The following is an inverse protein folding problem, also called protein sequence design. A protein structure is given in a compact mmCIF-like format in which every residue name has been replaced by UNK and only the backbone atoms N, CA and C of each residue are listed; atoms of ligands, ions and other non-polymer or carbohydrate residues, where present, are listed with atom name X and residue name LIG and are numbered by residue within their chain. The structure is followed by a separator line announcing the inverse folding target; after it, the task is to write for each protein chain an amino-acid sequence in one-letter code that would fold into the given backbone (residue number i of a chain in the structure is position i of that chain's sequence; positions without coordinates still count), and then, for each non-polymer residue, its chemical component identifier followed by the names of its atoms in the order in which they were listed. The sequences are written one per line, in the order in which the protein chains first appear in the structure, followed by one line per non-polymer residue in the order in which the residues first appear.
data_IF_706786442996
#
_entry.id   IF_706786442996
#
_cell.length_a   1.000
_cell.length_b   1.000
_cell.length_c   1.000
_cell.angle_alpha   90.00
_cell.angle_beta   90.00
_cell.angle_gamma   90.00
#
_symmetry.space_group_name_H-M   'P 1'
#
loop_
_entity.id
_entity.type
_entity.pdbx_description
1 polymer ?
#
# COMPACT_ATOMS: atom_id res chain seq x y z
N UNK A 1 14.91 1.40 -9.41
CA UNK A 1 13.68 2.55 -8.28
C UNK A 1 15.24 2.71 -6.94
N UNK A 2 15.00 3.47 -7.00
CA UNK A 2 15.81 3.78 -5.43
C UNK A 2 15.19 3.00 -3.97
N UNK A 3 16.22 2.48 -3.44
CA UNK A 3 16.02 1.71 -2.44
C UNK A 3 14.93 3.03 -1.26
N UNK A 4 15.62 4.43 -1.77
CA UNK A 4 15.07 5.66 -0.93
C UNK A 4 13.25 6.04 -1.44
N UNK A 5 12.70 5.29 -2.05
CA UNK A 5 11.40 5.83 -2.54
C UNK A 5 10.40 4.59 -1.89
N UNK A 6 10.62 3.39 -1.85
CA UNK A 6 10.47 1.88 -0.98
C UNK A 6 10.46 2.47 0.47
N UNK A 7 11.49 2.68 1.18
CA UNK A 7 11.92 3.23 2.45
C UNK A 7 10.70 4.51 2.79
N UNK A 8 10.42 5.55 1.91
CA UNK A 8 9.57 6.42 1.93
C UNK A 8 8.40 6.23 2.02
N UNK A 9 7.91 4.93 0.93
CA UNK A 9 6.33 4.79 1.36
C UNK A 9 5.83 3.38 2.55
N UNK A 10 7.08 2.73 2.83
CA UNK A 10 7.41 2.12 4.36
C UNK A 10 7.36 3.06 5.39
N UNK A 11 7.86 4.23 5.42
CA UNK A 11 8.13 5.20 6.30
C UNK A 11 6.80 5.75 6.05
N UNK A 12 5.95 5.88 5.26
CA UNK A 12 4.73 6.62 4.96
C UNK A 12 3.80 5.69 5.67
N UNK A 13 3.66 4.71 5.18
CA UNK A 13 3.08 3.59 6.03
C UNK A 13 3.09 3.47 7.46
N UNK A 14 4.50 3.34 8.04
CA UNK A 14 4.94 3.22 9.49
C UNK A 14 4.05 4.72 10.15
N UNK A 15 4.86 6.00 9.54
CA UNK A 15 4.25 7.30 10.22
C UNK A 15 2.75 7.35 10.49
N UNK A 16 1.82 6.51 9.35
CA UNK A 16 0.29 6.50 9.67
C UNK A 16 0.19 5.75 10.79
N UNK A 17 0.75 4.48 10.87
CA UNK A 17 1.04 3.10 11.80
C UNK A 17 0.81 3.57 13.06
N UNK A 18 2.39 4.70 13.19
CA UNK A 18 2.82 5.68 14.28
C UNK A 18 2.05 6.53 15.27
N UNK A 19 1.41 7.49 13.78
CA UNK A 19 0.97 8.54 14.67
C UNK A 19 -0.63 8.07 15.06
N UNK A 20 -1.04 6.94 14.77
CA UNK A 20 -2.28 6.27 15.11
C UNK A 20 -2.15 5.83 16.45
N UNK A 21 -1.04 5.36 16.40
CA UNK A 21 -0.25 4.62 17.85
C UNK A 21 0.16 5.97 18.66
N UNK A 22 0.52 7.12 18.43
CA UNK A 22 0.19 8.02 19.25
C UNK A 22 -0.46 9.12 19.68
N UNK A 23 -1.76 8.74 19.02
CA UNK A 23 -3.32 9.14 19.39
C UNK A 23 -3.39 8.36 20.84
N UNK A 24 -3.57 7.32 20.30
CA UNK A 24 -3.74 6.14 21.40
C UNK A 24 -2.46 5.87 22.89
N UNK A 25 -1.92 6.62 22.94
CA UNK A 25 -0.92 6.85 23.73
C UNK A 25 -1.16 8.49 24.29
N UNK A 26 -1.47 8.95 23.79
CA UNK A 26 -2.24 9.98 24.43
C UNK A 26 -3.92 10.82 25.47
N UNK A 27 -4.35 9.01 24.87
CA UNK A 27 -5.50 9.32 25.84
C UNK A 27 -5.53 8.88 27.09
N UNK A 28 -4.75 8.26 27.28
CA UNK A 28 -4.70 7.89 28.98
C UNK A 28 -4.72 8.74 30.19
N UNK A 29 -3.79 10.09 29.80
CA UNK A 29 -3.98 10.95 30.69
C UNK A 29 -5.08 12.16 31.14
N UNK A 30 -5.73 11.37 31.84
CA UNK A 30 -7.12 12.43 32.50
C UNK A 30 -6.12 12.80 33.46
N UNK A 31 -6.95 14.34 33.86
CA UNK A 31 -6.20 14.85 35.05
C UNK A 31 -7.59 14.05 36.01
N UNK A 32 -6.39 14.05 37.74
CA UNK A 32 -7.22 13.81 38.65
C UNK A 32 -8.30 14.89 39.31
N UNK A 33 -9.38 14.89 39.14
CA UNK A 33 -10.23 15.45 39.25
C UNK A 33 -10.74 15.62 40.80
N UNK A 34 -9.64 16.08 41.92
CA UNK A 34 -10.14 15.71 43.08
C UNK A 34 -11.65 15.92 43.86
N UNK A 35 -12.10 15.11 44.53
CA UNK A 35 -13.28 15.41 45.03
C UNK A 35 -12.65 15.65 46.91
N UNK A 36 -12.67 16.93 47.31
CA UNK A 36 -12.51 17.24 48.59
C UNK A 36 -13.11 16.79 49.52
N UNK A 37 -12.56 15.86 50.29
CA UNK A 37 -12.70 15.72 52.50
C UNK A 37 -14.08 15.34 52.36
N UNK A 38 -14.07 13.85 53.42
CA UNK A 38 -13.88 14.15 55.09
C UNK A 38 -13.70 13.07 55.40
N UNK A 39 -12.82 13.11 56.65
CA UNK A 39 -12.36 13.26 58.11
C UNK A 39 -11.28 12.15 58.47
N UNK A 40 -11.09 11.29 59.43
CA UNK A 40 -9.70 12.28 60.43
C UNK A 40 -8.83 10.68 60.88
N UNK A 41 -7.84 11.26 61.17
CA UNK A 41 -7.05 10.60 62.37
C UNK A 41 -6.61 9.00 62.50
N UNK A 42 -5.20 8.54 62.16
CA UNK A 42 -4.51 8.85 63.21
C UNK A 42 -2.71 8.05 62.71
N UNK A 43 -1.79 8.50 63.90
CA UNK A 43 -0.40 8.45 63.58
C UNK A 43 0.31 7.18 63.34
N UNK A 44 1.46 6.85 63.74
CA UNK A 44 2.74 6.21 63.89
C UNK A 44 3.69 4.89 63.01
N UNK A 45 4.79 5.58 62.54
CA UNK A 45 5.47 5.22 63.00
C UNK A 45 6.35 3.55 62.53
N UNK A 46 7.21 3.09 61.82
CA UNK A 46 8.72 3.13 62.07
C UNK A 46 9.37 2.33 60.84
N UNK A 47 10.69 2.96 61.00
CA UNK A 47 12.00 2.22 60.23
C UNK A 47 11.88 0.42 60.11
N UNK A 48 12.51 0.72 58.74
CA UNK A 48 13.54 -0.10 58.84
C UNK A 48 14.29 -1.07 57.52
N UNK A 49 15.82 -0.64 57.08
CA UNK A 49 16.21 -1.09 55.78
C UNK A 49 16.15 -2.56 56.00
N UNK A 50 15.99 -3.87 54.61
CA UNK A 50 16.90 -4.56 54.59
C UNK A 50 17.06 -4.27 52.67
N UNK A 51 18.45 -4.46 52.30
CA UNK A 51 18.92 -5.24 51.13
C UNK A 51 18.72 -6.47 51.21
N UNK A 52 18.38 -6.78 50.04
CA UNK A 52 18.17 -7.78 49.78
C UNK A 52 18.35 -8.34 48.38
N UNK A 53 19.14 -9.40 47.90
CA UNK A 53 20.07 -9.08 46.71
C UNK A 53 19.36 -9.22 45.33
N UNK A 54 19.57 -8.34 44.41
CA UNK A 54 18.89 -8.57 43.30
C UNK A 54 18.98 -10.00 42.52
N UNK A 55 17.79 -10.96 42.04
CA UNK A 55 18.11 -12.44 41.97
C UNK A 55 18.36 -12.01 39.96
N UNK A 56 19.00 -12.66 39.70
CA UNK A 56 19.17 -12.75 38.34
C UNK A 56 18.11 -12.90 37.38
N UNK A 57 17.72 -11.50 36.67
CA UNK A 57 16.85 -11.93 35.37
C UNK A 57 17.31 -12.36 34.45
N UNK A 58 16.64 -13.82 34.07
CA UNK A 58 16.65 -14.59 33.35
C UNK A 58 16.42 -13.46 32.32
N UNK A 59 17.12 -12.75 31.09
CA UNK A 59 16.77 -12.27 29.94
C UNK A 59 15.74 -13.49 29.45
N UNK A 60 14.33 -13.44 29.65
CA UNK A 60 13.17 -13.32 29.11
C UNK A 60 13.37 -13.26 27.32
N UNK A 61 13.68 -13.99 26.27
CA UNK A 61 13.47 -13.54 24.91
C UNK A 61 11.91 -13.65 24.94
N UNK A 62 11.82 -11.91 24.94
CA UNK A 62 10.37 -11.07 24.71
C UNK A 62 10.24 -11.64 23.55
N UNK A 63 9.24 -12.36 23.31
CA UNK A 63 8.31 -12.71 22.37
C UNK A 63 7.77 -11.65 21.73
N UNK A 64 7.92 -11.68 20.21
CA UNK A 64 7.07 -10.79 19.36
C UNK A 64 5.49 -10.24 19.80
N UNK A 65 4.55 -11.33 20.04
CA UNK A 65 3.57 -11.32 21.17
C UNK A 65 3.31 -10.55 22.30
N UNK A 66 4.24 -10.50 22.86
CA UNK A 66 4.32 -10.00 24.76
C UNK A 66 4.53 -8.17 24.21
N UNK A 67 5.44 -7.79 23.08
CA UNK A 67 5.66 -6.62 22.70
C UNK A 67 4.18 -5.91 21.92
N UNK A 68 3.72 -6.87 21.01
CA UNK A 68 2.37 -6.85 20.33
C UNK A 68 0.76 -6.34 21.34
N UNK A 69 1.05 -7.38 22.52
CA UNK A 69 -0.11 -7.09 23.36
C UNK A 69 0.44 -5.46 24.25
N UNK A 70 1.32 -5.13 24.62
CA UNK A 70 1.68 -3.91 25.01
C UNK A 70 1.37 -2.69 24.53
N UNK A 71 1.35 -2.92 23.34
CA UNK A 71 1.01 -2.06 22.26
C UNK A 71 -0.23 -1.55 22.37
N UNK A 72 -1.27 -1.93 22.68
CA UNK A 72 -2.26 -1.79 22.92
C UNK A 72 -3.48 -1.87 21.97
N UNK A 73 -2.78 -2.36 20.40
CA UNK A 73 -3.83 -2.85 19.22
C UNK A 73 -4.30 -4.20 19.36
N UNK A 74 -3.92 -4.98 20.39
CA UNK A 74 -4.80 -5.97 20.76
C UNK A 74 -6.43 -5.66 21.46
N UNK A 75 -5.82 -4.73 22.52
CA UNK A 75 -7.48 -4.32 23.15
C UNK A 75 -8.43 -3.46 21.98
N UNK A 76 -7.49 -3.07 21.29
CA UNK A 76 -8.51 -2.04 19.94
C UNK A 76 -9.05 -2.66 19.28
N UNK A 77 -8.44 -4.09 18.92
CA UNK A 77 -8.89 -4.80 18.05
C UNK A 77 -10.14 -5.92 19.09
N UNK A 78 -10.07 -5.80 20.17
CA UNK A 78 -11.42 -6.82 21.32
C UNK A 78 -12.12 -6.24 21.07
N UNK A 79 -12.07 -4.34 20.93
CA UNK A 79 -13.19 -3.33 21.77
C UNK A 79 -13.95 -2.99 20.25
N UNK A 80 -13.52 -3.23 19.22
CA UNK A 80 -14.20 -2.81 17.98
C UNK A 80 -15.08 -3.94 17.55
N UNK A 81 -15.27 -4.75 18.18
CA UNK A 81 -16.40 -5.76 17.70
C UNK A 81 -16.38 -6.70 16.55
N UNK A 82 -17.33 -6.99 15.90
CA UNK A 82 -17.36 -8.41 14.60
C UNK A 82 -16.45 -7.94 13.68
N UNK A 83 -16.98 -6.38 13.03
CA UNK A 83 -16.76 -5.86 12.27
C UNK A 83 -14.82 -5.73 12.09
N UNK A 84 -14.84 -5.73 13.17
CA UNK A 84 -12.62 -5.96 13.21
C UNK A 84 -12.45 -6.69 12.26
N UNK A 85 -12.66 -7.80 12.67
CA UNK A 85 -12.39 -9.88 11.93
C UNK A 85 -12.54 -8.85 10.01
N UNK A 86 -13.86 -8.11 9.62
CA UNK A 86 -13.24 -7.76 8.34
C UNK A 86 -12.60 -6.90 7.74
N UNK A 87 -12.39 -6.02 8.44
CA UNK A 87 -11.20 -4.98 8.11
C UNK A 87 -10.01 -5.44 8.48
N UNK A 88 -9.37 -6.58 9.19
CA UNK A 88 -8.14 -7.63 9.08
C UNK A 88 -8.21 -8.27 8.30
N UNK A 89 -8.93 -8.60 7.41
CA UNK A 89 -9.11 -9.32 5.87
C UNK A 89 -8.94 -8.15 5.29
N UNK A 90 -9.68 -7.41 4.92
CA UNK A 90 -9.09 -6.19 3.95
C UNK A 90 -7.69 -5.33 3.99
N UNK A 91 -6.97 -5.46 5.45
CA UNK A 91 -6.03 -4.89 5.75
C UNK A 91 -4.68 -5.95 5.46
N UNK A 92 -5.47 -7.33 5.61
CA UNK A 92 -4.24 -8.21 4.85
C UNK A 92 -4.18 -8.29 3.06
N UNK A 93 -5.51 -8.03 2.50
CA UNK A 93 -5.43 -8.06 1.31
C UNK A 93 -4.87 -6.78 0.57
N UNK A 94 -4.72 -5.84 1.22
CA UNK A 94 -4.06 -4.27 0.59
C UNK A 94 -2.80 -4.49 0.60
N UNK A 95 -2.73 -4.86 1.97
CA UNK A 95 -0.84 -4.92 1.95
C UNK A 95 -0.11 -6.19 1.38
N UNK A 96 -1.01 -7.11 0.65
CA UNK A 96 -0.39 -7.81 -0.18
C UNK A 96 -0.32 -8.11 -1.35
N UNK A 97 -1.30 -6.85 -1.66
CA UNK A 97 -1.27 -6.67 -2.86
C UNK A 97 -0.62 -5.58 -3.23
N UNK A 98 -0.35 -4.15 -2.20
CA UNK A 98 0.78 -3.24 -2.14
C UNK A 98 2.12 -3.83 -2.50
N UNK A 99 2.41 -5.23 -1.78
CA UNK A 99 3.48 -5.54 -1.70
C UNK A 99 4.41 -6.40 -3.44
N UNK A 100 3.14 -7.10 -3.53
CA UNK A 100 2.71 -8.11 -4.96
C UNK A 100 3.25 -6.53 -6.10
N UNK A 101 2.18 -5.34 -6.04
CA UNK A 101 2.73 -4.63 -6.95
C UNK A 101 4.02 -3.39 -6.95
N UNK A 102 4.76 -3.46 -5.55
CA UNK A 102 5.84 -3.09 -5.96
C UNK A 102 6.40 -3.52 -6.36
N UNK A 103 6.80 -5.13 -5.56
CA UNK A 103 7.94 -5.86 -6.80
C UNK A 103 7.95 -5.82 -8.01
N UNK A 104 6.60 -6.17 -8.34
CA UNK A 104 6.04 -6.28 -10.13
C UNK A 104 6.58 -5.08 -10.69
N UNK A 105 6.26 -3.60 -10.60
CA UNK A 105 6.70 -2.81 -10.99
C UNK A 105 7.54 -2.32 -10.95
N UNK A 106 8.57 -2.59 -9.69
CA UNK A 106 10.21 -2.11 -9.36
C UNK A 106 10.68 -3.05 -10.65
N UNK A 107 10.39 -4.22 -11.09
CA UNK A 107 10.83 -5.22 -12.10
C UNK A 107 10.67 -4.76 -13.21
N UNK A 108 9.95 -3.99 -13.70
CA UNK A 108 9.18 -3.70 -15.22
C UNK A 108 9.59 -2.66 -15.29
N UNK A 109 10.28 -1.57 -14.11
CA UNK A 109 11.40 -0.50 -14.48
C UNK A 109 12.61 -0.62 -15.06
N UNK A 110 12.96 -0.12 -16.73
CA UNK A 110 13.81 -0.56 -17.17
C UNK A 110 14.31 1.31 -17.77
N UNK A 111 15.46 1.02 -17.67
CA UNK A 111 15.99 2.50 -18.42
C UNK A 111 15.47 2.60 -20.33
N UNK A 112 14.48 3.11 -20.43
CA UNK A 112 13.54 3.80 -21.78
C UNK A 112 14.79 4.42 -22.37
N UNK A 113 15.67 5.02 -21.50
CA UNK A 113 16.34 6.40 -22.76
C UNK A 113 17.69 5.44 -23.26
N UNK A 114 18.14 4.76 -22.55
CA UNK A 114 19.37 4.00 -22.57
C UNK A 114 18.91 2.51 -23.75
N UNK A 115 17.37 1.92 -23.33
CA UNK A 115 17.66 1.13 -24.31
C UNK A 115 17.04 1.43 -26.06
N UNK A 116 16.02 2.51 -25.77
CA UNK A 116 15.87 3.25 -26.82
C UNK A 116 17.47 3.77 -27.90
N UNK A 117 18.44 4.38 -26.89
CA UNK A 117 19.42 4.65 -27.96
C UNK A 117 20.49 3.33 -28.47
N UNK A 118 19.94 2.34 -27.60
CA UNK A 118 20.82 0.94 -28.07
C UNK A 118 20.09 0.29 -29.12
N UNK A 119 18.45 -0.06 -29.19
CA UNK A 119 18.02 -0.06 -29.85
C UNK A 119 18.62 0.35 -31.16
N UNK A 120 18.27 1.49 -31.70
CA UNK A 120 18.32 2.59 -32.68
C UNK A 120 19.89 2.38 -32.95
N UNK A 121 20.88 2.33 -32.37
CA UNK A 121 22.15 2.15 -32.70
C UNK A 121 22.42 0.62 -33.63
N UNK A 122 21.34 -0.39 -32.51
CA UNK A 122 21.95 -1.53 -33.18
C UNK A 122 21.15 -2.24 -34.64
N UNK A 123 20.12 -1.44 -34.77
CA UNK A 123 18.99 -1.40 -35.88
C UNK A 123 19.96 -0.50 -36.74
N UNK A 124 20.58 0.78 -37.26
CA UNK A 124 21.23 1.36 -37.74
C UNK A 124 23.12 0.56 -37.98
N UNK A 125 23.37 -0.08 -37.35
CA UNK A 125 24.67 -0.97 -37.53
C UNK A 125 24.72 -2.40 -38.15
N UNK A 126 23.80 -3.15 -37.70
CA UNK A 126 23.58 -4.73 -37.49
C UNK A 126 22.46 -4.92 -38.35
N UNK A 127 21.41 -4.27 -38.68
CA UNK A 127 20.22 -4.24 -39.22
C UNK A 127 18.75 -4.89 -38.27
N UNK A 128 17.40 -4.93 -38.68
CA UNK A 128 16.37 -5.23 -37.76
C UNK A 128 16.81 -6.38 -37.22
N UNK A 129 17.44 -7.83 -37.87
CA UNK A 129 17.60 -9.03 -36.59
C UNK A 129 18.36 -8.86 -35.19
N UNK A 130 19.46 -7.95 -35.68
CA UNK A 130 20.20 -8.11 -34.44
C UNK A 130 19.17 -6.92 -33.73
N UNK A 131 18.65 -5.78 -34.02
CA UNK A 131 17.83 -5.74 -32.77
C UNK A 131 16.47 -6.07 -32.43
N UNK A 132 16.11 -6.98 -32.68
CA UNK A 132 14.87 -8.17 -32.73
C UNK A 132 16.12 -8.91 -31.25
N UNK A 133 16.74 -9.22 -31.47
CA UNK A 133 17.67 -10.62 -30.85
C UNK A 133 17.85 -9.74 -29.82
N UNK A 134 18.46 -8.40 -29.93
CA UNK A 134 18.90 -7.57 -28.23
C UNK A 134 17.15 -7.65 -27.70
N UNK A 135 16.64 -6.55 -27.91
CA UNK A 135 14.70 -7.17 -27.63
C UNK A 135 14.16 -8.07 -26.93
N UNK A 136 14.48 -9.07 -27.30
CA UNK A 136 14.38 -10.41 -26.95
C UNK A 136 14.64 -11.16 -25.34
N UNK A 137 15.75 -10.72 -25.86
CA UNK A 137 16.86 -10.74 -23.85
C UNK A 137 16.47 -9.42 -22.85
N UNK A 138 15.97 -8.48 -23.31
CA UNK A 138 15.58 -7.43 -22.40
C UNK A 138 14.26 -7.42 -21.98
N UNK A 139 14.28 -7.56 -20.43
CA UNK A 139 12.93 -7.27 -19.90
C UNK A 139 12.48 -6.19 -19.52
N UNK A 140 10.93 -6.17 -19.69
CA UNK A 140 10.22 -4.65 -19.89
C UNK A 140 9.23 -4.74 -20.75
N UNK A 141 8.18 -3.85 -20.31
CA UNK A 141 7.03 -3.59 -21.30
C UNK A 141 7.21 -2.97 -22.53
N UNK A 142 8.60 -1.87 -22.45
CA UNK A 142 8.70 -1.58 -23.96
C UNK A 142 9.70 -1.87 -24.42
N UNK A 143 10.21 -3.27 -23.92
CA UNK A 143 11.29 -3.75 -24.85
C UNK A 143 10.46 -4.88 -25.67
N UNK A 144 9.13 -5.17 -24.64
CA UNK A 144 8.21 -6.26 -25.78
C UNK A 144 7.32 -5.33 -26.86
N UNK A 145 7.01 -4.74 -26.49
CA UNK A 145 6.16 -3.72 -27.34
C UNK A 145 7.31 -3.11 -29.05
N UNK A 146 8.56 -2.62 -28.49
CA UNK A 146 9.41 -2.38 -29.66
C UNK A 146 9.63 -3.75 -30.24
N UNK A 147 10.02 -5.03 -29.72
CA UNK A 147 10.16 -6.60 -30.06
C UNK A 147 9.03 -6.58 -31.14
N UNK A 148 7.99 -6.57 -30.44
CA UNK A 148 6.79 -7.24 -31.15
C UNK A 148 6.22 -6.29 -32.75
N UNK A 149 6.52 -4.86 -32.88
CA UNK A 149 7.46 -3.73 -33.71
C UNK A 149 7.92 -4.67 -34.68
N UNK A 150 8.87 -4.83 -34.40
CA UNK A 150 10.01 -5.21 -35.06
C UNK A 150 9.87 -6.83 -36.09
N UNK A 151 8.67 -7.57 -35.04
CA UNK A 151 8.69 -8.75 -36.24
C UNK A 151 7.81 -8.47 -36.95
N UNK A 152 7.67 -7.59 -37.17
CA UNK A 152 6.16 -7.14 -38.31
C UNK A 152 6.58 -5.96 -39.65
N UNK A 153 8.38 -5.60 -39.68
CA UNK A 153 8.85 -4.85 -40.68
C UNK A 153 8.29 -4.77 -41.87
N UNK A 154 9.04 -6.68 -42.14
CA UNK A 154 8.39 -6.85 -43.21
C UNK A 154 7.08 -7.04 -44.02
N UNK A 155 6.51 -6.69 -43.29
CA UNK A 155 4.62 -6.81 -43.25
C UNK A 155 4.42 -5.22 -44.02
N UNK A 156 4.99 -4.48 -43.69
CA UNK A 156 5.29 -2.77 -43.84
C UNK A 156 4.52 -2.37 -42.77
N UNK A 157 4.82 -0.97 -42.58
CA UNK A 157 4.55 0.10 -41.59
C UNK A 157 3.19 -0.09 -41.00
N UNK A 158 2.03 -0.09 -41.45
CA UNK A 158 1.08 -0.28 -40.73
C UNK A 158 0.83 -1.95 -40.49
N UNK A 159 1.64 -2.72 -41.29
CA UNK A 159 1.36 -3.77 -39.53
C UNK A 159 2.01 -4.00 -38.98
N UNK A 160 3.26 -3.06 -38.54
CA UNK A 160 4.33 -2.73 -37.45
C UNK A 160 3.17 -2.00 -36.60
N UNK A 161 2.71 -0.59 -37.15
CA UNK A 161 1.91 0.06 -35.81
C UNK A 161 0.80 -0.40 -35.32
N UNK A 162 0.47 -1.83 -35.80
CA UNK A 162 -0.91 -2.17 -35.03
C UNK A 162 -0.38 -3.34 -34.40
N UNK A 163 0.95 -4.13 -34.62
CA UNK A 163 1.68 -4.97 -33.91
C UNK A 163 2.12 -4.13 -32.58
N UNK A 164 2.79 -3.04 -32.46
CA UNK A 164 2.76 -1.97 -31.39
C UNK A 164 1.68 -1.87 -30.59
N UNK A 165 0.66 -0.89 -31.22
CA UNK A 165 -0.29 -0.98 -30.12
C UNK A 165 -1.31 -2.07 -29.80
N UNK A 166 -1.48 -3.51 -30.35
CA UNK A 166 -1.49 -4.23 -29.54
C UNK A 166 -0.87 -5.23 -28.57
N UNK A 167 0.65 -4.92 -29.08
CA UNK A 167 1.18 -5.02 -27.29
C UNK A 167 1.28 -3.95 -26.33
N UNK A 168 1.30 -2.91 -27.13
CA UNK A 168 1.15 -2.00 -25.99
C UNK A 168 -0.40 -2.26 -25.22
N UNK A 169 -1.71 -2.14 -25.65
CA UNK A 169 -2.43 -2.61 -24.74
C UNK A 169 -2.38 -4.06 -24.16
N UNK A 170 -2.11 -5.07 -24.23
CA UNK A 170 -1.42 -5.88 -23.62
C UNK A 170 -0.70 -5.92 -22.66
N UNK A 171 0.51 -5.36 -22.64
CA UNK A 171 1.04 -4.95 -21.65
C UNK A 171 0.83 -3.57 -20.68
N UNK A 172 0.13 -2.79 -20.97
CA UNK A 172 -0.68 -1.98 -20.00
C UNK A 172 -1.38 -2.65 -18.99
N UNK A 173 -2.42 -3.57 -19.83
CA UNK A 173 -3.54 -4.88 -18.84
C UNK A 173 -2.60 -5.21 -17.97
N UNK A 174 -1.73 -5.94 -18.75
CA UNK A 174 -0.69 -6.92 -17.55
C UNK A 174 -0.15 -5.63 -16.46
N UNK A 175 0.29 -4.86 -16.43
CA UNK A 175 0.90 -4.06 -15.76
C UNK A 175 -0.40 -3.58 -14.54
N UNK A 176 -1.55 -3.18 -15.35
CA UNK A 176 -3.07 -2.65 -14.61
C UNK A 176 -3.90 -3.85 -13.71
N UNK A 177 -3.32 -5.44 -13.77
CA UNK A 177 -3.87 -5.90 -12.94
C UNK A 177 -3.53 -5.76 -11.53
N UNK A 178 -4.73 -5.99 -11.48
CA UNK A 178 -4.46 -6.28 -8.98
C UNK A 178 -5.24 -5.15 -9.15
N UNK A 179 -4.93 -3.57 -9.72
CA UNK A 179 -5.42 -2.14 -9.04
C UNK A 179 -6.43 -2.44 -8.41
N UNK A 180 -7.22 -3.17 -9.05
CA UNK A 180 -8.87 -3.25 -8.90
C UNK A 180 -8.78 -3.46 -7.44
N UNK A 181 -8.12 -4.42 -6.96
CA UNK A 181 -8.35 -4.95 -5.88
C UNK A 181 -7.98 -3.43 -4.54
N UNK A 182 -6.92 -2.79 -5.08
CA UNK A 182 -6.46 -1.72 -4.16
C UNK A 182 -8.03 -0.47 -4.11
N UNK A 183 -8.13 -0.70 -5.48
CA UNK A 183 -9.32 0.55 -5.13
C UNK A 183 -10.67 -0.11 -4.62
N UNK A 184 -10.81 -1.54 -4.50
CA UNK A 184 -11.79 -2.29 -3.51
C UNK A 184 -11.71 -1.84 -2.08
N UNK A 185 -9.97 -2.43 -1.57
CA UNK A 185 -10.47 -2.33 0.04
C UNK A 185 -10.14 -1.18 0.31
N UNK A 186 -9.58 0.44 -0.47
CA UNK A 186 -9.53 1.60 -0.48
C UNK A 186 -11.21 2.38 -0.28
N UNK A 187 -11.56 1.56 -1.35
CA UNK A 187 -13.54 2.28 -1.03
C UNK A 187 -14.68 1.15 -0.05
N UNK A 188 -14.22 0.24 0.09
CA UNK A 188 -14.97 -0.93 1.23
C UNK A 188 -14.13 -0.87 2.53
N UNK A 189 -12.86 -0.64 3.13
CA UNK A 189 -12.69 -0.95 4.48
C UNK A 189 -13.18 0.51 5.19
N UNK A 190 -13.30 1.90 4.49
CA UNK A 190 -13.96 2.79 5.15
C UNK A 190 -15.77 2.95 5.36
N UNK A 191 -16.21 2.29 4.47
CA UNK A 191 -17.95 1.51 4.60
C UNK A 191 -17.79 0.23 5.70
N UNK A 192 -17.28 -0.56 5.48
CA UNK A 192 -16.81 -1.69 6.78
C UNK A 192 -16.79 -0.49 7.89
N UNK A 193 -16.52 0.30 8.21
CA UNK A 193 -16.00 1.24 9.64
C UNK A 193 -17.36 1.83 9.83
N UNK A 194 -17.47 2.38 8.80
CA UNK A 194 -19.16 3.28 8.90
C UNK A 194 -20.24 2.19 9.24
N UNK A 195 -20.40 1.04 8.15
CA UNK A 195 -21.29 0.09 9.17
C UNK A 195 -21.23 -0.40 10.29
N UNK A 196 -19.89 -0.77 10.85
CA UNK A 196 -19.79 -0.82 12.38
C UNK A 196 -20.17 0.20 13.44
N UNK A 197 -19.76 1.89 13.06
CA UNK A 197 -20.41 2.93 13.35
C UNK A 197 -21.65 2.41 13.77
N UNK A 198 -22.32 2.66 12.65
CA UNK A 198 -24.01 2.14 12.95
C UNK A 198 -24.36 0.41 13.80
N UNK A 199 -23.87 -0.48 14.00
CA UNK A 199 -23.39 -1.61 14.77
C UNK A 199 -23.74 -0.94 16.13
N UNK A 200 -22.68 -0.67 16.69
CA UNK A 200 -22.04 0.22 17.85
C UNK A 200 -23.16 0.93 18.07
N UNK A 201 -23.90 2.15 17.59
CA UNK A 201 -24.75 2.80 18.16
C UNK A 201 -26.20 2.04 18.40
N UNK A 202 -26.20 0.85 17.51
CA UNK A 202 -27.48 -0.09 17.48
C UNK A 202 -27.66 -0.68 18.88
N UNK A 203 -26.38 -1.37 19.19
CA UNK A 203 -26.08 -2.15 20.34
C UNK A 203 -26.30 -1.07 21.52
N UNK A 204 -26.01 -0.12 22.03
CA UNK A 204 -26.13 1.08 22.56
C UNK A 204 -27.33 1.66 22.90
N UNK A 205 -28.17 1.67 22.12
CA UNK A 205 -29.49 1.60 22.39
C UNK A 205 -30.38 0.79 23.02
N UNK A 206 -29.75 -0.35 22.32
CA UNK A 206 -30.82 -1.73 22.91
C UNK A 206 -30.50 -2.01 24.30
N UNK A 207 -28.99 -2.00 24.84
CA UNK A 207 -28.37 -1.79 25.93
C UNK A 207 -29.33 -0.82 26.95
N UNK A 208 -29.13 0.85 26.46
CA UNK A 208 -30.18 1.37 27.02
C UNK A 208 -32.04 0.92 27.63
N UNK A 209 -32.35 0.81 26.44
CA UNK A 209 -33.82 0.14 26.20
C UNK A 209 -33.95 -1.29 27.22
N UNK A 210 -32.77 -1.84 27.45
CA UNK A 210 -33.07 -3.31 28.39
C UNK A 210 -32.62 -2.65 29.81
N UNK A 211 -31.63 -1.44 30.01
CA UNK A 211 -31.56 -1.30 31.07
C UNK A 211 -32.19 -0.34 32.21
N UNK A 212 -32.87 -1.07 33.58
CA UNK A 212 -33.50 -0.38 34.60
C UNK A 212 -33.23 0.88 35.10
N UNK A 213 -32.01 1.51 35.39
CA UNK A 213 -30.83 2.47 35.33
C UNK A 213 -29.65 2.66 34.40
N UNK A 214 -29.85 4.12 33.41
CA UNK A 214 -29.04 4.11 32.57
C UNK A 214 -27.72 4.70 33.17
N UNK A 215 -26.49 4.28 32.61
CA UNK A 215 -25.19 4.73 33.29
C UNK A 215 -24.78 4.98 31.78
N UNK A 216 -23.80 6.10 32.56
CA UNK A 216 -23.07 6.66 31.35
C UNK A 216 -22.30 5.88 30.70
N UNK A 217 -21.29 4.90 31.07
CA UNK A 217 -20.64 3.45 30.93
C UNK A 217 -21.38 2.70 30.19
N UNK A 218 -22.72 2.66 30.22
CA UNK A 218 -23.39 1.98 28.73
C UNK A 218 -23.00 2.34 27.99
N UNK A 219 -23.81 3.64 27.43
CA UNK A 219 -23.66 4.32 26.18
C UNK A 219 -22.12 4.14 25.95
N UNK A 220 -21.20 4.92 26.35
CA UNK A 220 -20.09 5.20 26.01
C UNK A 220 -19.27 3.82 25.65
N UNK A 221 -19.59 2.35 25.95
CA UNK A 221 -19.25 1.50 25.93
C UNK A 221 -19.24 1.19 24.08
N UNK A 222 -20.53 1.44 23.99
CA UNK A 222 -21.17 1.21 22.38
C UNK A 222 -20.70 2.40 21.38
N UNK A 223 -20.31 3.70 21.78
CA UNK A 223 -20.13 4.60 20.95
C UNK A 223 -18.36 4.65 20.99
N UNK A 224 -17.61 3.74 22.02
CA UNK A 224 -16.68 3.48 21.94
C UNK A 224 -15.89 2.37 21.11
N UNK A 225 -16.56 1.35 20.80
CA UNK A 225 -16.93 0.36 19.90
C UNK A 225 -16.94 0.79 18.27
N UNK A 226 -17.84 1.69 18.02
CA UNK A 226 -18.43 2.45 17.22
C UNK A 226 -17.18 3.46 15.97
N UNK A 227 -16.49 4.04 17.73
CA UNK A 227 -15.28 5.28 16.75
C UNK A 227 -14.52 4.59 16.71
N UNK A 228 -13.70 3.51 17.33
CA UNK A 228 -12.65 2.56 17.11
C UNK A 228 -12.41 1.88 15.76
N UNK A 229 -13.65 1.29 15.19
CA UNK A 229 -14.50 0.72 14.56
C UNK A 229 -14.29 1.18 12.68
N UNK A 230 -14.73 2.68 12.70
CA UNK A 230 -14.40 3.69 11.92
C UNK A 230 -12.85 4.16 11.55
N UNK A 231 -12.08 4.57 12.99
CA UNK A 231 -10.90 5.00 12.81
C UNK A 231 -9.77 3.85 12.01
N UNK A 232 -10.15 2.54 12.65
CA UNK A 232 -9.51 1.51 11.62
C UNK A 232 -9.58 1.38 9.98
N UNK A 233 -10.98 1.17 9.74
CA UNK A 233 -11.47 1.80 8.17
C UNK A 233 -10.48 2.85 7.86
N UNK A 234 -10.45 4.08 8.39
CA UNK A 234 -9.78 5.18 7.60
C UNK A 234 -8.06 4.81 7.62
N UNK A 235 -7.65 4.15 8.75
CA UNK A 235 -6.34 3.50 8.95
C UNK A 235 -5.84 2.72 7.98
N UNK A 236 -6.39 1.91 7.29
CA UNK A 236 -6.51 0.95 5.89
C UNK A 236 -6.46 1.55 4.82
N UNK A 237 -7.90 2.56 4.75
CA UNK A 237 -8.24 3.01 2.92
C UNK A 237 -7.20 4.49 2.88
N UNK A 238 -6.64 5.01 4.15
CA UNK A 238 -5.62 6.12 3.22
C UNK A 238 -4.42 5.37 2.82
N UNK A 239 -3.56 4.36 3.17
CA UNK A 239 -2.28 4.48 2.60
C UNK A 239 -2.71 3.25 1.36
N UNK A 240 -3.95 2.48 1.68
CA UNK A 240 -4.21 1.91 0.10
C UNK A 240 -4.28 2.86 -0.86
N UNK A 241 -5.16 4.06 -0.75
CA UNK A 241 -5.61 4.64 -2.00
C UNK A 241 -4.62 5.51 -2.39
N UNK A 242 -3.33 5.79 -1.13
CA UNK A 242 -2.45 6.49 -1.97
C UNK A 242 -1.40 5.51 -2.62
N UNK A 243 -1.35 4.49 -2.18
CA UNK A 243 -1.16 3.36 -3.33
C UNK A 243 -1.23 2.83 -4.61
N UNK A 244 -2.18 2.89 -4.40
CA UNK A 244 -3.37 2.87 -5.66
C UNK A 244 -2.88 4.06 -6.58
N UNK A 245 -2.97 5.08 -5.76
CA UNK A 245 -3.17 6.35 -7.21
C UNK A 245 -1.80 6.31 -7.57
N UNK A 246 -0.29 6.24 -6.67
CA UNK A 246 0.70 6.36 -6.46
C UNK A 246 1.24 5.03 -8.02
N UNK A 247 0.37 3.98 -8.06
CA UNK A 247 0.80 2.90 -8.64
C UNK A 247 0.35 3.36 -10.48
N UNK A 248 -1.44 3.82 -10.51
CA UNK A 248 -1.77 4.30 -11.54
C UNK A 248 -1.20 5.07 -12.00
N UNK A 249 -0.64 6.31 -11.82
CA UNK A 249 0.56 7.29 -11.99
C UNK A 249 1.50 6.63 -12.42
N UNK A 250 2.45 5.62 -12.05
CA UNK A 250 3.56 4.99 -12.14
C UNK A 250 3.06 3.87 -13.93
N UNK A 251 2.06 3.47 -13.76
CA UNK A 251 1.36 2.85 -14.84
C UNK A 251 1.64 3.65 -16.51
N UNK A 252 0.63 4.83 -15.93
CA UNK A 252 0.51 6.20 -17.08
C UNK A 252 2.04 6.10 -17.38
N UNK A 253 3.25 6.47 -16.95
CA UNK A 253 4.44 6.88 -17.48
C UNK A 253 4.90 6.05 -18.14
N UNK A 254 4.73 4.42 -17.35
CA UNK A 254 5.23 3.22 -18.78
C UNK A 254 4.46 3.44 -20.37
N UNK A 255 3.45 4.10 -20.18
CA UNK A 255 1.60 4.06 -21.16
C UNK A 255 2.54 5.29 -22.42
N UNK A 256 3.04 6.36 -21.80
CA UNK A 256 3.62 7.24 -22.43
C UNK A 256 4.89 7.03 -22.89
N UNK A 257 5.95 6.26 -22.14
CA UNK A 257 7.33 5.65 -22.34
C UNK A 257 7.28 4.51 -23.41
N UNK A 258 6.48 3.71 -23.31
CA UNK A 258 5.80 2.90 -24.84
C UNK A 258 5.85 3.74 -25.85
N UNK A 259 4.37 4.56 -25.91
CA UNK A 259 4.15 5.66 -27.08
C UNK A 259 5.50 6.30 -27.79
N UNK A 260 5.91 7.09 -27.06
CA UNK A 260 7.24 7.98 -27.25
C UNK A 260 8.48 7.04 -27.83
N UNK A 261 8.51 6.01 -27.15
CA UNK A 261 9.64 4.86 -27.93
C UNK A 261 8.88 4.18 -29.03
N UNK A 262 7.96 4.22 -29.18
CA UNK A 262 7.18 3.32 -30.41
C UNK A 262 7.29 4.45 -31.69
N UNK A 263 6.87 6.02 -31.35
CA UNK A 263 6.89 6.55 -32.13
C UNK A 263 8.44 6.81 -33.17
N UNK A 264 9.07 6.69 -31.83
CA UNK A 264 11.00 6.78 -32.43
C UNK A 264 11.07 5.68 -33.44
N UNK A 265 10.46 4.50 -32.85
CA UNK A 265 11.03 3.18 -33.64
C UNK A 265 10.58 3.34 -35.30
N UNK A 266 8.98 3.52 -35.00
CA UNK A 266 8.41 4.25 -36.96
C UNK A 266 9.13 5.36 -37.60
N UNK A 267 9.19 6.29 -36.86
CA UNK A 267 10.59 7.52 -37.75
C UNK A 267 11.41 6.82 -37.88
N UNK A 268 12.26 6.14 -37.34
CA UNK A 268 13.70 5.13 -37.75
C UNK A 268 13.15 4.20 -38.68
N UNK A 269 12.11 3.77 -38.82
CA UNK A 269 11.81 2.65 -39.67
C UNK A 269 11.07 3.30 -41.30
N UNK A 270 10.97 4.43 -41.05
CA UNK A 270 10.39 5.14 -41.93
C UNK A 270 11.62 6.07 -42.68
N UNK A 271 12.50 6.15 -42.17
CA UNK A 271 14.02 6.73 -42.53
C UNK A 271 15.00 5.76 -43.50
N UNK A 272 14.54 4.47 -42.51
CA UNK A 272 15.16 3.64 -43.05
C UNK A 272 14.65 3.39 -44.92
N UNK A 273 13.48 3.14 -44.86
CA UNK A 273 12.53 2.50 -45.94
C UNK A 273 13.17 3.74 -47.17
N UNK A 274 12.64 4.85 -46.89
CA UNK A 274 13.21 6.10 -47.41
C UNK A 274 14.38 6.22 -48.10
N UNK A 275 15.64 5.69 -47.44
CA UNK A 275 16.77 5.45 -48.04
C UNK A 275 17.38 4.43 -48.70
N UNK A 276 16.48 3.07 -48.76
CA UNK A 276 16.90 2.41 -49.53
C UNK A 276 15.86 2.57 -50.65
N UNK A 277 14.57 3.25 -50.58
CA UNK A 277 14.49 4.04 -52.30
C UNK A 277 15.43 4.89 -52.81
N UNK A 278 15.75 5.96 -52.01
CA UNK A 278 16.51 6.73 -52.88
C UNK A 278 18.22 5.65 -53.68
N UNK A 279 18.51 4.80 -53.08
CA UNK A 279 19.59 3.88 -52.92
C UNK A 279 19.35 2.78 -54.09
N UNK A 280 18.30 2.68 -54.85
CA UNK A 280 17.62 1.90 -55.69
C UNK A 280 17.27 2.45 -57.54
#
# INVERSE_FOLDING_TARGET
MSKRMLVVLLLVCLSVCLSAFLISSNAQEEPDTGLVEADTAVAGADTAMMAEAAPFIEEEEETWIDRMRRSGVVDLYERGGVFMHALLVLSILGVAVILERVYTLSKATTDTKRLMADVLRTFKSQGVDAARTMLEKTRGPIAAVLHAGLLKVEKGSDAVEKAIETAASIETSFLERGLIWLATVANIAPLVGFLGTVSGMIHAFEAIAAAEQVSAKLVASGISEALITTATGLIIAIPTQAAYNFFVSKIDRFTVEMEESSADLLDALAAASAREEAAS
#
